data_IF_713986695630
#
_entry.id   IF_713986695630
#
_cell.length_a   1.000
_cell.length_b   1.000
_cell.length_c   1.000
_cell.angle_alpha   90.00
_cell.angle_beta   90.00
_cell.angle_gamma   90.00
#
_symmetry.space_group_name_H-M   'P 1'
#
loop_
_entity.id
_entity.type
_entity.pdbx_description
1 polymer ?
#
# COMPACT_ATOMS: atom_id res chain seq x y z
N UNK A 1 -10.87 -1.46 18.51
CA UNK A 1 -10.96 0.14 18.50
C UNK A 1 -10.34 0.36 17.16
N UNK A 2 -9.00 -0.56 17.20
CA UNK A 2 -8.04 0.75 15.89
C UNK A 2 -8.81 0.04 14.41
N UNK A 3 -9.33 -1.56 14.10
CA UNK A 3 -9.67 -2.03 12.57
C UNK A 3 -11.50 -1.00 12.58
N UNK A 4 -11.82 -1.01 13.71
CA UNK A 4 -13.25 -0.17 13.74
C UNK A 4 -13.07 1.32 12.95
N UNK A 5 -12.34 1.86 13.59
CA UNK A 5 -11.33 3.35 13.26
C UNK A 5 -11.07 3.43 11.73
N UNK A 6 -9.72 2.72 11.39
CA UNK A 6 -9.79 2.33 9.75
C UNK A 6 -10.40 1.84 9.02
N UNK A 7 -11.61 0.93 9.48
CA UNK A 7 -13.67 1.23 9.08
C UNK A 7 -13.74 2.42 8.54
N UNK A 8 -14.13 3.00 9.55
CA UNK A 8 -15.04 3.70 9.65
C UNK A 8 -13.98 4.89 8.41
N UNK A 9 -12.62 5.52 8.72
CA UNK A 9 -11.92 6.24 7.87
C UNK A 9 -11.75 5.95 6.20
N UNK A 10 -11.61 4.60 6.28
CA UNK A 10 -11.79 3.79 4.66
C UNK A 10 -12.98 4.22 4.15
N UNK A 11 -14.09 4.02 4.90
CA UNK A 11 -15.38 4.91 4.31
C UNK A 11 -15.51 6.19 4.26
N UNK A 12 -15.60 6.99 5.03
CA UNK A 12 -15.37 8.72 4.95
C UNK A 12 -14.33 8.96 3.80
N UNK A 13 -13.37 8.33 3.49
CA UNK A 13 -12.50 8.46 2.55
C UNK A 13 -12.59 8.04 1.05
N UNK A 14 -13.94 7.08 1.05
CA UNK A 14 -14.66 6.35 0.11
C UNK A 14 -15.61 7.28 -0.09
N UNK A 15 -16.54 7.83 0.79
CA UNK A 15 -17.23 9.21 0.20
C UNK A 15 -16.77 10.42 -0.19
N UNK A 16 -16.10 10.73 0.53
CA UNK A 16 -14.98 12.19 -0.39
C UNK A 16 -14.78 11.95 -1.34
N UNK A 17 -13.99 11.10 -2.39
CA UNK A 17 -13.61 10.38 -3.53
C UNK A 17 -15.20 10.01 -4.52
N UNK A 18 -15.92 9.73 -3.51
CA UNK A 18 -17.54 9.36 -4.47
C UNK A 18 -18.35 10.86 -4.89
N UNK A 19 -18.08 11.57 -3.80
CA UNK A 19 -18.36 12.96 -4.10
C UNK A 19 -17.50 13.67 -5.25
N UNK A 20 -15.92 13.65 -5.04
CA UNK A 20 -14.98 14.27 -6.43
C UNK A 20 -15.75 13.73 -7.66
N UNK A 21 -16.25 12.43 -7.74
CA UNK A 21 -16.33 11.62 -8.91
C UNK A 21 -17.80 12.04 -9.34
N UNK A 22 -18.63 12.43 -8.77
CA UNK A 22 -20.03 12.92 -8.99
C UNK A 22 -19.60 13.90 -9.78
N UNK A 23 -18.66 14.93 -9.21
CA UNK A 23 -18.11 16.46 -10.40
C UNK A 23 -17.52 16.01 -11.02
N UNK A 24 -16.70 14.87 -11.27
CA UNK A 24 -16.55 14.31 -12.46
C UNK A 24 -17.28 13.93 -14.06
N UNK A 25 -18.53 13.48 -13.27
CA UNK A 25 -18.99 13.01 -14.22
C UNK A 25 -19.70 14.28 -15.07
N UNK A 26 -20.16 15.37 -13.96
CA UNK A 26 -20.84 16.54 -14.63
C UNK A 26 -19.95 17.13 -15.64
N UNK A 27 -18.75 17.11 -15.72
CA UNK A 27 -17.78 17.66 -16.43
C UNK A 27 -17.50 16.85 -17.79
N UNK A 28 -17.53 15.22 -17.74
CA UNK A 28 -17.73 14.55 -18.55
C UNK A 28 -18.86 14.40 -19.49
N UNK A 29 -19.76 14.54 -19.04
CA UNK A 29 -20.96 14.13 -19.68
C UNK A 29 -21.22 15.01 -21.04
N UNK A 30 -21.21 16.47 -20.80
CA UNK A 30 -21.30 17.64 -21.87
C UNK A 30 -20.40 17.19 -23.03
N UNK A 31 -18.76 16.89 -22.81
CA UNK A 31 -17.63 16.57 -23.15
C UNK A 31 -18.22 15.42 -24.67
N UNK A 32 -18.81 14.32 -23.50
CA UNK A 32 -19.26 12.92 -24.13
C UNK A 32 -19.91 13.39 -25.19
N UNK A 33 -21.22 14.21 -25.02
CA UNK A 33 -22.30 14.52 -25.74
C UNK A 33 -21.69 15.43 -27.01
N UNK A 34 -20.94 16.17 -27.07
CA UNK A 34 -20.18 16.97 -28.24
C UNK A 34 -19.39 16.50 -29.35
N UNK A 35 -18.19 15.14 -28.19
CA UNK A 35 -17.03 14.72 -29.22
C UNK A 35 -17.39 13.30 -29.33
N UNK A 36 -18.03 12.42 -28.99
CA UNK A 36 -18.31 10.67 -28.61
C UNK A 36 -17.56 10.52 -27.38
N UNK A 37 -17.50 9.36 -27.48
CA UNK A 37 -17.17 8.64 -26.62
C UNK A 37 -15.60 7.81 -27.35
N UNK A 38 -14.58 8.37 -26.11
CA UNK A 38 -13.22 7.66 -26.65
C UNK A 38 -12.46 6.52 -26.49
N UNK A 39 -11.90 6.16 -27.32
CA UNK A 39 -11.82 4.60 -27.34
C UNK A 39 -10.49 4.57 -25.96
N UNK A 40 -11.30 3.65 -25.28
CA UNK A 40 -9.66 3.32 -23.70
C UNK A 40 -9.38 1.84 -23.57
N UNK A 41 -9.16 1.40 -24.86
CA UNK A 41 -8.77 0.08 -24.51
C UNK A 41 -7.12 0.02 -25.14
N UNK A 42 -6.96 1.19 -25.77
CA UNK A 42 -5.16 0.77 -25.51
C UNK A 42 -4.96 0.66 -26.87
N UNK A 43 -6.06 0.33 -27.76
CA UNK A 43 -5.36 0.23 -29.59
C UNK A 43 -4.90 1.72 -30.11
N UNK A 44 -5.58 2.99 -29.52
CA UNK A 44 -5.58 3.67 -30.04
C UNK A 44 -4.55 5.02 -29.15
N UNK A 45 -3.46 5.86 -29.38
CA UNK A 45 -2.51 6.36 -28.49
C UNK A 45 -2.45 7.91 -28.57
N UNK A 46 -3.33 8.53 -28.15
CA UNK A 46 -3.81 10.19 -27.95
C UNK A 46 -2.40 10.62 -27.34
N UNK A 47 -1.64 10.77 -28.21
CA UNK A 47 -0.20 11.76 -28.21
C UNK A 47 -0.22 13.02 -28.18
N UNK A 48 -0.98 13.38 -29.15
CA UNK A 48 -1.01 15.51 -30.01
C UNK A 48 -2.06 15.31 -28.86
N UNK A 49 -2.23 16.04 -27.43
CA UNK A 49 -3.68 16.84 -26.87
C UNK A 49 -2.77 17.71 -25.94
N UNK A 50 -3.87 18.54 -25.05
CA UNK A 50 -2.95 19.12 -24.23
C UNK A 50 -3.09 18.56 -23.03
N UNK A 51 -3.70 17.89 -22.77
CA UNK A 51 -3.87 16.52 -21.30
C UNK A 51 -2.70 16.00 -21.23
N UNK A 52 -2.03 15.23 -22.76
CA UNK A 52 -0.93 14.49 -22.95
C UNK A 52 0.63 15.53 -22.61
N UNK A 53 0.29 16.59 -23.30
CA UNK A 53 0.96 17.62 -22.59
C UNK A 53 1.86 17.87 -21.16
N UNK A 54 0.78 17.83 -20.86
CA UNK A 54 0.57 18.49 -19.48
C UNK A 54 1.10 17.10 -18.61
N UNK A 55 0.45 15.91 -18.76
CA UNK A 55 1.51 14.89 -18.43
C UNK A 55 3.00 14.69 -18.58
N UNK A 56 3.15 15.10 -19.64
CA UNK A 56 5.09 14.99 -20.21
C UNK A 56 5.49 16.05 -19.04
N UNK A 57 4.84 17.06 -19.44
CA UNK A 57 5.70 18.23 -18.19
C UNK A 57 5.49 18.15 -16.82
N UNK A 58 4.48 17.21 -16.19
CA UNK A 58 4.02 17.13 -14.66
C UNK A 58 4.63 15.95 -13.88
N UNK A 59 4.27 14.78 -14.70
CA UNK A 59 4.64 13.37 -14.44
C UNK A 59 5.98 12.72 -15.09
N UNK A 60 6.27 13.21 -16.01
CA UNK A 60 7.42 12.51 -16.93
C UNK A 60 8.35 13.31 -16.32
N UNK A 61 8.73 14.79 -16.75
CA UNK A 61 9.44 15.39 -16.48
C UNK A 61 9.20 16.31 -15.22
N UNK A 62 8.24 16.05 -14.68
CA UNK A 62 8.10 16.99 -13.22
C UNK A 62 7.91 16.36 -11.91
N UNK A 63 7.88 17.28 -10.65
CA UNK A 63 7.65 17.16 -9.75
C UNK A 63 8.53 15.54 -8.52
N UNK A 64 8.49 14.58 -9.08
CA UNK A 64 9.28 13.24 -8.51
C UNK A 64 10.89 13.83 -8.45
N UNK A 65 11.19 15.05 -9.40
CA UNK A 65 12.57 15.63 -9.24
C UNK A 65 12.70 16.49 -8.05
N UNK A 66 11.49 17.43 -7.32
CA UNK A 66 11.79 18.24 -6.60
C UNK A 66 12.15 18.20 -5.25
N UNK A 67 11.18 16.86 -4.76
CA UNK A 67 11.88 16.93 -3.42
C UNK A 67 13.21 16.15 -3.56
N UNK A 68 13.26 15.03 -4.63
CA UNK A 68 14.47 14.57 -4.67
C UNK A 68 15.86 15.64 -5.16
N UNK A 69 15.57 16.73 -5.20
CA UNK A 69 16.22 18.17 -5.83
C UNK A 69 16.88 18.83 -4.98
N UNK A 70 15.89 18.70 -3.20
CA UNK A 70 16.13 19.31 -2.05
C UNK A 70 17.35 18.80 -1.40
N UNK A 71 16.99 16.99 -1.50
CA UNK A 71 17.69 16.41 -0.66
C UNK A 71 19.03 16.00 -1.67
N UNK A 72 19.37 15.88 -2.95
CA UNK A 72 20.09 15.90 -3.73
C UNK A 72 21.10 17.21 -3.88
N UNK A 73 20.50 18.28 -3.44
CA UNK A 73 21.29 19.83 -3.59
C UNK A 73 21.92 19.55 -2.11
N UNK A 74 21.10 19.42 -0.95
CA UNK A 74 21.73 18.96 0.53
C UNK A 74 22.53 18.04 0.66
N UNK A 75 22.53 17.09 -0.29
CA UNK A 75 23.98 16.29 -0.16
C UNK A 75 25.08 16.38 -1.18
N UNK A 76 24.35 17.10 -2.00
CA UNK A 76 26.04 17.59 -2.77
C UNK A 76 26.46 18.88 -2.70
N UNK A 77 25.82 19.93 -1.87
CA UNK A 77 26.86 21.02 -1.42
C UNK A 77 27.37 21.02 -0.05
N UNK A 78 26.91 20.06 0.72
CA UNK A 78 27.22 19.37 2.21
C UNK A 78 27.79 18.18 2.51
N UNK A 79 28.36 17.36 1.83
CA UNK A 79 28.15 16.33 1.43
C UNK A 79 28.52 15.24 2.87
N UNK A 80 29.68 15.96 3.13
CA UNK A 80 29.95 15.43 4.78
C UNK A 80 29.09 15.30 6.37
N UNK A 81 28.63 17.10 6.06
CA UNK A 81 27.23 17.08 6.98
C UNK A 81 26.25 16.65 6.87
N UNK A 82 25.61 16.19 5.51
CA UNK A 82 24.59 15.20 4.82
C UNK A 82 24.53 13.90 4.98
N UNK A 83 25.55 13.09 5.09
CA UNK A 83 25.86 12.31 5.18
C UNK A 83 25.88 11.68 6.79
N UNK A 84 26.55 12.76 7.72
CA UNK A 84 26.67 12.04 9.08
C UNK A 84 25.30 12.49 9.74
N UNK A 85 24.85 13.30 9.48
CA UNK A 85 23.06 13.97 9.63
C UNK A 85 22.23 12.17 9.20
N UNK A 86 22.29 11.98 7.66
CA UNK A 86 21.71 10.95 7.59
C UNK A 86 21.95 9.70 8.13
N UNK A 87 23.90 9.53 8.09
CA UNK A 87 23.82 8.04 9.14
C UNK A 87 23.78 8.12 10.75
N UNK A 88 23.53 9.27 11.52
CA UNK A 88 22.84 9.42 12.47
C UNK A 88 21.44 9.25 12.79
N UNK A 89 20.87 9.62 11.38
CA UNK A 89 19.21 9.25 11.67
C UNK A 89 18.76 8.12 11.31
N UNK A 90 19.47 7.86 10.27
CA UNK A 90 19.40 6.04 9.85
C UNK A 90 20.03 5.02 10.70
N UNK A 91 20.91 5.78 11.77
CA UNK A 91 21.15 4.60 12.75
C UNK A 91 20.57 4.95 13.83
N UNK A 92 19.48 5.91 14.30
CA UNK A 92 18.92 6.15 14.96
C UNK A 92 17.42 5.64 14.88
N UNK A 93 16.84 5.47 13.88
CA UNK A 93 15.84 4.76 13.24
C UNK A 93 15.36 3.20 13.92
N UNK A 94 16.18 2.09 13.09
CA UNK A 94 16.18 1.00 13.97
C UNK A 94 16.34 1.20 15.43
N UNK A 95 16.84 1.49 15.93
CA UNK A 95 17.76 1.77 17.84
C UNK A 95 16.19 2.10 18.55
N UNK A 96 15.35 3.22 17.74
CA UNK A 96 14.62 3.61 18.26
C UNK A 96 12.92 2.68 17.40
N UNK A 97 12.94 2.18 16.31
CA UNK A 97 11.80 1.32 16.26
C UNK A 97 12.40 -0.22 16.85
N UNK A 98 13.06 -0.77 17.40
CA UNK A 98 13.36 -2.13 18.47
C UNK A 98 12.79 -1.32 19.49
N UNK A 99 13.71 -0.16 19.93
CA UNK A 99 12.59 0.36 21.23
C UNK A 99 11.63 0.25 21.76
N UNK A 100 10.60 1.05 20.81
CA UNK A 100 9.02 0.66 20.45
C UNK A 100 8.55 -0.09 20.63
N UNK A 101 9.61 -1.09 19.44
CA UNK A 101 8.91 -2.36 19.21
C UNK A 101 8.62 -3.33 20.61
N UNK A 102 9.91 -3.10 21.30
CA UNK A 102 10.09 -4.46 22.77
C UNK A 102 9.44 -3.65 23.62
N UNK A 103 9.21 -2.22 24.07
CA UNK A 103 8.76 -1.12 25.11
C UNK A 103 7.05 -2.10 24.64
N UNK A 104 6.45 -2.44 23.66
CA UNK A 104 5.22 -2.18 23.24
C UNK A 104 4.53 -3.88 22.60
N UNK A 105 5.08 -4.87 22.92
CA UNK A 105 4.84 -6.08 22.19
C UNK A 105 3.01 -6.32 22.40
N UNK A 106 2.71 -6.16 23.37
CA UNK A 106 1.53 -6.23 23.76
C UNK A 106 0.52 -5.22 23.41
N UNK A 107 0.66 -3.90 23.12
CA UNK A 107 -0.50 -2.84 22.71
C UNK A 107 -0.24 -1.97 21.40
N UNK A 108 1.54 -1.59 21.13
CA UNK A 108 1.60 -0.99 19.61
C UNK A 108 2.10 -2.39 18.27
N UNK A 109 2.13 -2.98 18.29
CA UNK A 109 2.21 -3.71 17.01
C UNK A 109 1.40 -3.67 16.14
N UNK A 110 -0.08 -3.95 16.97
CA UNK A 110 -1.15 -3.83 16.23
C UNK A 110 -1.53 -2.37 15.44
N UNK A 111 -1.59 -1.69 16.58
CA UNK A 111 -2.22 -0.33 16.23
C UNK A 111 -0.90 0.55 15.24
N UNK A 112 0.61 0.35 15.10
CA UNK A 112 1.76 0.79 14.18
C UNK A 112 1.33 0.18 13.05
N UNK A 113 0.74 -1.05 12.71
CA UNK A 113 0.66 -1.49 11.38
C UNK A 113 -0.54 -0.95 11.14
N UNK A 114 -1.93 -0.62 11.61
CA UNK A 114 -2.91 0.20 11.18
C UNK A 114 -2.50 1.84 10.67
N UNK A 115 -1.78 2.14 11.98
CA UNK A 115 -1.53 3.59 11.77
C UNK A 115 -0.73 3.54 10.03
N UNK A 116 -0.12 2.79 9.85
CA UNK A 116 0.72 2.61 8.43
C UNK A 116 -0.11 2.50 7.31
N UNK A 117 -1.46 1.60 7.57
CA UNK A 117 -2.36 0.87 7.00
C UNK A 117 -3.39 2.48 6.59
N UNK A 118 -3.91 2.95 7.79
CA UNK A 118 -4.46 4.42 7.55
C UNK A 118 -4.01 5.21 6.94
N UNK A 119 -2.61 5.86 7.36
CA UNK A 119 -1.54 6.91 6.58
C UNK A 119 -2.01 6.56 4.94
N UNK A 120 -1.85 5.17 4.19
CA UNK A 120 -2.13 5.20 3.14
C UNK A 120 -3.06 4.91 2.72
N UNK A 121 -3.79 4.66 3.77
CA UNK A 121 -5.76 4.88 2.73
C UNK A 121 -6.04 6.37 2.31
N UNK A 122 -5.18 7.38 3.49
CA UNK A 122 -5.43 8.56 3.41
C UNK A 122 -4.73 9.70 2.26
N UNK A 123 -3.56 9.14 2.07
CA UNK A 123 -2.54 9.51 0.98
C UNK A 123 -3.16 8.85 0.32
N UNK A 124 -3.57 7.79 0.10
CA UNK A 124 -3.99 7.25 -1.75
C UNK A 124 -2.75 6.79 -2.41
N UNK A 125 -2.65 6.05 -3.74
CA UNK A 125 -2.13 5.74 -4.55
C UNK A 125 -1.43 6.86 -5.05
N UNK A 126 0.08 7.38 -5.86
CA UNK A 126 0.09 8.62 -6.30
C UNK A 126 -0.22 8.59 -7.54
N UNK A 127 -0.74 7.62 -8.40
CA UNK A 127 -1.52 7.67 -9.73
C UNK A 127 -2.97 8.03 -9.55
N UNK A 128 -3.34 8.09 -7.96
CA UNK A 128 -4.90 8.87 -7.71
C UNK A 128 -4.61 10.20 -8.20
N UNK A 129 -3.48 10.59 -7.15
CA UNK A 129 -3.29 11.84 -7.10
C UNK A 129 -2.74 12.73 -8.43
N UNK A 130 -2.12 12.13 -9.08
CA UNK A 130 -1.89 12.55 -10.56
C UNK A 130 -3.28 12.95 -11.34
N UNK A 131 -3.96 11.47 -11.18
CA UNK A 131 -5.44 11.72 -11.90
C UNK A 131 -6.09 12.93 -11.29
N UNK A 132 -6.49 13.27 -10.46
CA UNK A 132 -7.37 13.96 -9.73
C UNK A 132 -6.51 15.79 -9.67
N UNK A 133 -5.01 15.99 -10.08
CA UNK A 133 -4.48 16.96 -10.69
C UNK A 133 -4.68 17.06 -12.38
N UNK A 134 -4.68 16.05 -13.19
CA UNK A 134 -4.80 16.06 -14.10
C UNK A 134 -6.32 16.82 -14.61
N UNK A 135 -7.39 16.15 -13.80
CA UNK A 135 -8.96 15.87 -13.81
C UNK A 135 -8.90 18.09 -13.36
N UNK A 136 -8.39 18.45 -12.14
CA UNK A 136 -8.38 19.55 -11.85
C UNK A 136 -7.82 20.76 -13.43
N UNK A 137 -6.81 20.58 -13.23
CA UNK A 137 -6.29 21.38 -14.56
C UNK A 137 -7.11 21.14 -15.72
N UNK A 138 -7.85 19.58 -16.00
CA UNK A 138 -8.92 19.81 -17.20
C UNK A 138 -10.02 20.81 -17.10
N UNK A 139 -10.58 20.96 -15.68
CA UNK A 139 -11.75 21.75 -15.58
C UNK A 139 -11.55 22.89 -15.39
N UNK A 140 -10.06 23.54 -15.33
CA UNK A 140 -9.94 24.59 -15.57
C UNK A 140 -9.92 25.43 -16.84
N UNK A 141 -9.27 24.80 -17.76
CA UNK A 141 -9.61 24.63 -18.98
C UNK A 141 -11.07 24.89 -19.97
N UNK A 142 -11.13 25.70 -20.41
CA UNK A 142 -11.93 26.11 -21.79
C UNK A 142 -12.42 24.61 -22.10
N UNK A 143 -14.04 24.06 -21.86
CA UNK A 143 -14.73 22.78 -22.82
C UNK A 143 -14.73 23.13 -23.94
N UNK A 144 -14.23 24.40 -24.67
CA UNK A 144 -14.07 24.16 -26.29
C UNK A 144 -12.92 24.35 -26.69
N UNK A 145 -11.68 24.30 -25.90
CA UNK A 145 -10.46 23.32 -26.90
C UNK A 145 -10.07 22.54 -26.29
N UNK A 146 -11.06 21.78 -25.54
CA UNK A 146 -10.60 19.94 -25.31
C UNK A 146 -10.92 19.49 -26.55
N UNK A 147 -9.96 18.24 -26.51
CA UNK A 147 -10.25 17.44 -27.63
C UNK A 147 -10.78 15.66 -27.14
N UNK A 148 -10.79 14.93 -28.10
CA UNK A 148 -11.31 13.69 -28.04
C UNK A 148 -10.37 12.89 -27.13
N UNK A 149 -9.00 12.87 -27.33
CA UNK A 149 -7.89 12.60 -26.30
C UNK A 149 -8.03 13.26 -25.07
N UNK A 150 -8.10 14.62 -24.84
CA UNK A 150 -8.24 15.06 -23.54
C UNK A 150 -9.33 14.16 -22.46
N UNK A 151 -10.21 13.69 -23.50
CA UNK A 151 -11.34 13.46 -22.98
C UNK A 151 -11.31 11.92 -22.43
N UNK A 152 -10.32 11.22 -23.57
CA UNK A 152 -9.62 9.76 -23.38
C UNK A 152 -9.04 9.71 -21.95
N UNK A 153 -8.11 10.69 -21.24
CA UNK A 153 -7.74 11.14 -20.38
C UNK A 153 -8.51 11.30 -19.38
N UNK A 154 -9.76 12.53 -19.09
CA UNK A 154 -10.35 12.66 -18.53
C UNK A 154 -11.32 11.15 -17.50
N UNK A 155 -11.54 10.31 -18.91
CA UNK A 155 -11.98 8.84 -18.40
C UNK A 155 -10.91 7.95 -17.87
N UNK A 156 -10.19 8.03 -17.91
CA UNK A 156 -8.76 7.18 -17.64
C UNK A 156 -8.88 7.27 -15.79
N UNK A 157 -8.32 9.20 -15.85
CA UNK A 157 -8.32 9.73 -14.47
C UNK A 157 -10.26 8.99 -13.68
N UNK A 158 -10.94 9.60 -14.19
CA UNK A 158 -12.43 8.94 -13.41
C UNK A 158 -12.47 7.71 -13.21
N UNK A 159 -11.81 6.56 -14.52
CA UNK A 159 -11.77 4.96 -13.90
C UNK A 159 -10.89 4.49 -12.60
N UNK A 160 -9.55 5.80 -13.15
CA UNK A 160 -9.20 5.40 -11.68
C UNK A 160 -9.77 5.56 -10.08
N UNK A 161 -10.26 6.88 -10.21
CA UNK A 161 -10.99 7.13 -8.69
C UNK A 161 -11.86 6.29 -8.34
N UNK A 162 -13.08 5.76 -9.43
CA UNK A 162 -13.84 4.97 -8.96
C UNK A 162 -13.10 3.39 -8.84
N UNK A 163 -12.17 3.20 -9.13
CA UNK A 163 -11.44 1.73 -8.50
C UNK A 163 -10.42 2.12 -7.44
N UNK A 164 -10.61 3.10 -6.96
CA UNK A 164 -10.35 3.69 -5.75
C UNK A 164 -11.36 3.49 -4.53
N UNK A 165 -11.91 4.80 -4.70
CA UNK A 165 -13.27 4.09 -3.79
C UNK A 165 -13.61 2.77 -3.90
N UNK A 166 -13.87 1.95 -4.79
CA UNK A 166 -14.20 0.11 -4.68
C UNK A 166 -13.24 -0.36 -3.45
N UNK A 167 -12.40 0.05 -4.06
CA UNK A 167 -10.77 -0.63 -2.80
C UNK A 167 -11.54 -0.04 -1.32
N UNK A 168 -11.33 1.56 -1.07
CA UNK A 168 -11.56 1.61 0.03
C UNK A 168 -12.64 0.85 0.63
N UNK A 169 -13.89 0.89 0.08
CA UNK A 169 -15.26 0.37 0.36
C UNK A 169 -15.10 -1.31 0.76
N UNK A 170 -13.99 -1.84 0.11
CA UNK A 170 -13.88 -3.62 0.20
C UNK A 170 -13.28 -3.51 1.37
N UNK A 171 -12.17 -2.20 1.54
CA UNK A 171 -11.13 -2.59 2.93
C UNK A 171 -12.12 -2.21 4.38
N UNK A 172 -12.56 -1.29 4.12
CA UNK A 172 -13.45 -0.45 5.00
C UNK A 172 -14.64 -1.81 5.60
N UNK A 173 -15.33 -2.40 4.62
CA UNK A 173 -16.46 -3.40 5.09
C UNK A 173 -15.70 -4.89 5.86
N UNK A 174 -13.93 -4.64 5.27
CA UNK A 174 -13.26 -6.33 5.66
C UNK A 174 -13.03 -5.60 7.55
N UNK A 175 -12.48 -4.47 7.44
CA UNK A 175 -12.10 -3.94 8.71
C UNK A 175 -13.10 -3.74 9.48
N UNK A 176 -14.60 -3.78 9.08
CA UNK A 176 -15.18 -3.52 10.58
C UNK A 176 -16.18 -5.15 10.52
N UNK A 177 -15.73 -6.16 9.52
CA UNK A 177 -16.09 -7.36 9.79
C UNK A 177 -15.24 -8.35 10.91
N UNK A 178 -14.00 -7.52 10.80
CA UNK A 178 -12.81 -8.05 11.45
C UNK A 178 -12.45 -7.26 12.92
N UNK A 179 -13.24 -6.12 13.02
CA UNK A 179 -13.07 -5.73 14.20
C UNK A 179 -13.31 -6.48 15.14
N UNK A 180 -14.80 -7.21 15.30
CA UNK A 180 -14.54 -7.68 16.68
C UNK A 180 -13.71 -9.09 17.32
N UNK A 181 -12.63 -9.45 15.88
CA UNK A 181 -11.77 -10.49 16.21
C UNK A 181 -10.34 -10.22 15.55
N UNK A 182 -10.27 -8.36 15.35
CA UNK A 182 -8.68 -8.30 14.83
C UNK A 182 -8.08 -7.76 15.84
N UNK A 183 -7.80 -7.24 16.65
CA UNK A 183 -7.89 -6.96 18.07
C UNK A 183 -7.08 -8.20 18.66
N UNK A 184 -7.86 -9.27 18.92
CA UNK A 184 -7.68 -11.03 18.98
C UNK A 184 -6.50 -11.49 18.59
N UNK A 185 -6.71 -11.42 17.28
CA UNK A 185 -5.94 -12.28 16.44
C UNK A 185 -4.37 -12.37 16.60
N UNK A 186 -3.78 -11.30 16.72
CA UNK A 186 -2.24 -10.75 17.15
C UNK A 186 -2.18 -11.56 18.33
N UNK A 187 -2.45 -10.94 19.81
CA UNK A 187 -2.40 -12.16 20.77
C UNK A 187 -2.37 -12.79 20.53
N UNK A 188 -3.52 -13.86 19.64
CA UNK A 188 -3.85 -15.41 19.49
C UNK A 188 -2.44 -16.02 18.95
N UNK A 189 -2.26 -15.49 17.93
CA UNK A 189 -0.58 -15.45 16.77
C UNK A 189 0.56 -15.50 17.64
N UNK A 190 0.47 -14.48 18.45
CA UNK A 190 1.84 -14.22 19.56
C UNK A 190 1.99 -15.22 20.58
N UNK A 191 0.75 -15.58 21.11
CA UNK A 191 0.84 -17.00 22.59
C UNK A 191 1.01 -18.07 21.14
N UNK A 192 0.42 -18.30 20.15
CA UNK A 192 0.93 -19.61 19.15
C UNK A 192 1.87 -19.56 19.02
N UNK A 193 2.89 -18.92 18.29
CA UNK A 193 3.83 -18.80 18.71
C UNK A 193 5.02 -19.11 19.71
N UNK A 194 5.08 -18.22 20.78
CA UNK A 194 4.92 -18.02 21.69
C UNK A 194 5.04 -20.14 22.46
N UNK A 195 3.84 -20.78 22.43
CA UNK A 195 3.78 -21.93 22.84
C UNK A 195 4.45 -22.98 21.80
N UNK A 196 4.48 -22.47 20.24
CA UNK A 196 5.43 -23.20 19.26
C UNK A 196 6.84 -22.88 19.90
N UNK A 197 7.53 -22.07 19.99
CA UNK A 197 8.84 -21.94 20.70
C UNK A 197 9.21 -22.58 21.83
N UNK A 198 8.39 -21.99 23.18
CA UNK A 198 8.47 -23.04 24.24
C UNK A 198 8.53 -24.48 24.21
N UNK A 199 7.86 -25.01 23.28
CA UNK A 199 7.44 -26.31 22.67
C UNK A 199 8.79 -26.59 22.36
N UNK A 200 9.33 -25.97 21.07
CA UNK A 200 10.71 -26.08 20.78
C UNK A 200 11.93 -26.29 21.59
N UNK A 201 11.72 -25.06 22.52
CA UNK A 201 12.60 -25.01 23.51
C UNK A 201 12.97 -26.37 24.78
N UNK A 202 11.89 -26.73 25.00
CA UNK A 202 11.34 -27.66 26.30
C UNK A 202 11.59 -28.88 25.78
N UNK A 203 11.31 -29.38 24.51
CA UNK A 203 11.23 -30.33 24.06
C UNK A 203 12.40 -31.00 23.17
N UNK A 204 13.05 -30.09 22.38
CA UNK A 204 13.89 -30.46 21.58
C UNK A 204 15.26 -29.84 22.09
N UNK A 205 15.30 -28.18 22.29
CA UNK A 205 17.06 -28.13 22.63
C UNK A 205 17.38 -28.15 24.02
N UNK A 206 16.23 -28.38 25.04
CA UNK A 206 17.10 -28.86 26.27
C UNK A 206 17.39 -30.22 26.51
N UNK A 207 17.04 -30.81 25.96
CA UNK A 207 17.53 -32.40 26.13
C UNK A 207 18.92 -32.50 25.12
N UNK A 208 18.66 -31.75 23.66
CA UNK A 208 19.98 -31.96 23.51
C UNK A 208 21.18 -31.04 23.71
N UNK A 209 21.08 -29.76 24.56
CA UNK A 209 21.63 -29.43 25.28
C UNK A 209 22.57 -29.89 26.49
N UNK A 210 21.88 -30.75 27.22
CA UNK A 210 22.78 -31.84 28.05
C UNK A 210 23.74 -32.78 27.50
N UNK A 211 23.78 -32.93 26.61
CA UNK A 211 24.59 -33.73 25.68
C UNK A 211 25.68 -32.86 25.17
N UNK A 212 25.62 -31.86 24.12
CA UNK A 212 26.40 -30.88 23.78
C UNK A 212 25.44 -29.92 23.37
N UNK A 213 25.79 -28.26 24.13
CA UNK A 213 25.37 -27.16 24.46
C UNK A 213 25.50 -26.72 22.66
N UNK A 214 27.17 -26.82 22.02
CA UNK A 214 27.28 -26.28 20.74
C UNK A 214 26.39 -26.66 19.17
N UNK A 215 26.08 -28.41 20.04
CA UNK A 215 25.16 -28.90 18.59
C UNK A 215 23.98 -28.20 19.22
N UNK A 216 23.15 -27.99 20.57
CA UNK A 216 21.89 -27.76 20.64
C UNK A 216 21.75 -26.06 19.75
N UNK A 217 22.33 -25.44 20.04
CA UNK A 217 22.85 -24.06 19.10
C UNK A 217 22.68 -24.48 17.40
N UNK A 218 23.48 -24.75 17.17
CA UNK A 218 23.68 -25.52 15.31
C UNK A 218 22.28 -25.78 15.35
N UNK A 219 21.36 -26.79 15.71
CA UNK A 219 20.25 -27.10 15.47
C UNK A 219 19.07 -26.48 15.53
N UNK A 220 18.80 -25.85 16.49
CA UNK A 220 17.77 -24.58 16.46
C UNK A 220 18.12 -23.60 15.97
N UNK A 221 19.51 -22.70 15.61
CA UNK A 221 19.58 -22.13 14.38
C UNK A 221 19.39 -22.45 13.13
N UNK A 222 19.21 -23.72 12.57
CA UNK A 222 19.57 -24.79 11.33
C UNK A 222 18.19 -24.86 11.33
N UNK A 223 16.94 -25.40 12.27
CA UNK A 223 15.94 -25.78 12.03
C UNK A 223 14.84 -24.91 12.01
N UNK A 224 15.06 -23.85 12.97
CA UNK A 224 14.70 -22.76 13.23
C UNK A 224 13.80 -22.04 11.79
N UNK A 225 14.68 -21.48 10.62
CA UNK A 225 14.74 -21.39 9.27
C UNK A 225 13.79 -22.10 8.50
N UNK A 226 14.78 -23.52 8.67
CA UNK A 226 14.02 -24.56 8.18
C UNK A 226 12.48 -24.85 7.76
N UNK A 227 12.04 -24.62 9.43
CA UNK A 227 11.06 -24.66 9.91
C UNK A 227 10.22 -24.08 9.13
N UNK A 228 10.62 -22.36 9.23
CA UNK A 228 9.98 -21.30 8.04
C UNK A 228 9.44 -21.21 6.80
N UNK A 229 11.02 -21.89 6.21
CA UNK A 229 10.96 -22.20 4.73
C UNK A 229 10.14 -23.09 4.43
N UNK A 230 9.61 -24.40 5.14
CA UNK A 230 8.90 -25.25 5.18
C UNK A 230 7.60 -24.75 4.51
N UNK A 231 7.07 -24.06 6.23
CA UNK A 231 5.77 -23.78 6.26
C UNK A 231 5.31 -22.68 5.51
N UNK A 232 6.26 -21.64 4.88
CA UNK A 232 5.89 -21.06 3.66
C UNK A 232 5.62 -21.49 2.42
N UNK A 233 6.10 -22.41 2.13
CA UNK A 233 6.24 -23.42 0.77
C UNK A 233 4.76 -23.89 0.81
N UNK A 234 4.40 -24.92 2.39
CA UNK A 234 3.21 -25.58 2.55
C UNK A 234 1.93 -24.58 2.37
N UNK A 235 2.12 -23.29 2.81
CA UNK A 235 1.42 -22.13 3.07
C UNK A 235 1.20 -21.91 1.33
N UNK A 236 1.75 -21.33 0.72
CA UNK A 236 2.44 -20.86 -1.03
C UNK A 236 1.28 -22.07 -1.58
N UNK A 237 1.50 -23.68 -1.49
CA UNK A 237 1.20 -24.90 -2.14
C UNK A 237 -0.23 -24.29 -1.77
N UNK A 238 -0.88 -24.23 -0.69
CA UNK A 238 -2.20 -24.71 -0.42
C UNK A 238 -2.91 -23.29 -1.03
N UNK A 239 -2.29 -22.20 -1.23
CA UNK A 239 -2.92 -21.12 -1.87
C UNK A 239 -3.14 -20.86 -3.54
N UNK A 240 -2.14 -22.01 -4.20
CA UNK A 240 -2.20 -22.23 -5.51
C UNK A 240 -3.01 -22.95 -5.47
N UNK A 241 -3.42 -24.18 -4.67
CA UNK A 241 -4.91 -25.16 -4.89
C UNK A 241 -5.98 -24.25 -4.88
N UNK A 242 -6.00 -23.67 -3.73
CA UNK A 242 -7.36 -23.29 -3.60
C UNK A 242 -7.72 -21.76 -4.79
N UNK A 243 -6.93 -21.47 -5.32
CA UNK A 243 -7.17 -20.24 -6.74
C UNK A 243 -7.29 -21.20 -7.91
N UNK A 244 -6.47 -22.35 -8.10
CA UNK A 244 -7.19 -23.38 -9.15
C UNK A 244 -8.24 -23.80 -9.16
N UNK A 245 -9.02 -23.93 -7.79
CA UNK A 245 -10.33 -24.63 -7.54
C UNK A 245 -10.97 -23.21 -7.58
N UNK A 246 -11.13 -22.18 -8.01
CA UNK A 246 -11.61 -20.93 -7.80
C UNK A 246 -11.69 -20.78 -9.68
N UNK A 247 -10.31 -20.63 -10.34
CA UNK A 247 -10.93 -20.77 -11.50
C UNK A 247 -11.34 -22.42 -12.44
N UNK A 248 -11.53 -23.17 -12.05
CA UNK A 248 -11.75 -24.56 -12.30
C UNK A 248 -13.47 -24.58 -12.08
N UNK A 249 -13.65 -23.64 -11.51
CA UNK A 249 -15.32 -23.03 -11.22
C UNK A 249 -16.23 -22.04 -12.24
N UNK A 250 -15.20 -21.54 -13.00
CA UNK A 250 -15.57 -20.84 -14.09
C UNK A 250 -16.58 -21.35 -15.62
N UNK A 251 -16.61 -22.81 -15.56
CA UNK A 251 -17.16 -22.78 -16.59
C UNK A 251 -18.20 -23.64 -16.49
#
# INVERSE_FOLDING_TARGET
MGLILLGALSLLVAYYWYRQSVSVNEFIIPLVNRLGEPDTSGKKQYTNCESHRWIMKNVVYGDYLKASEGFRNFMMNRTMTGTLILGVALGLIPVILVYILFQSYQLIGTSLVLLILSVFVIRGPGELEVSNQLFEWQVEQNCETLTIGDLAYARISQRSIQKWIKKLMIIGIISLCLAPWGEEIFPVLAYTFTLFIGFAYTYLFVPISTVSMPVALMVFFVLGPVILIGGAYTLKHLFLKTRKKEEGLKL
#
